data_IF_130464681286
#
_entry.id   IF_130464681286
#
_cell.length_a   1.000
_cell.length_b   1.000
_cell.length_c   1.000
_cell.angle_alpha   90.00
_cell.angle_beta   90.00
_cell.angle_gamma   90.00
#
_symmetry.space_group_name_H-M   'P 1'
#
loop_
_entity.id
_entity.type
_entity.pdbx_description
1 polymer ?
#
# COMPACT_ATOMS: atom_id res chain seq x y z
N UNK A 1 -3.10 19.49 20.54
CA UNK A 1 -3.30 17.72 21.02
C UNK A 1 -1.98 17.00 21.07
N UNK A 2 -0.99 17.60 20.47
CA UNK A 2 0.13 16.94 21.21
C UNK A 2 1.14 17.77 20.90
N UNK A 3 1.52 18.07 22.37
CA UNK A 3 2.65 19.42 22.90
C UNK A 3 3.39 18.72 23.18
N UNK A 4 3.86 17.50 22.73
CA UNK A 4 5.36 16.99 23.20
C UNK A 4 6.01 17.11 21.82
N UNK A 5 5.47 17.34 20.62
CA UNK A 5 5.74 17.09 19.23
C UNK A 5 5.98 18.21 18.83
N UNK A 6 7.10 18.61 18.01
CA UNK A 6 7.72 19.25 17.02
C UNK A 6 7.13 18.84 15.54
N UNK A 7 6.58 19.69 15.39
CA UNK A 7 5.78 19.53 13.95
C UNK A 7 6.66 20.82 13.12
N UNK A 8 6.99 20.02 11.89
CA UNK A 8 7.28 20.38 10.57
C UNK A 8 6.58 20.72 9.76
N UNK A 9 6.07 21.89 9.02
CA UNK A 9 4.97 22.35 8.37
C UNK A 9 5.43 23.43 7.16
N UNK A 10 4.72 23.41 5.85
CA UNK A 10 5.26 24.36 5.72
C UNK A 10 3.13 25.25 5.59
N UNK A 11 2.99 26.32 4.64
CA UNK A 11 1.91 26.69 4.43
C UNK A 11 0.96 25.97 3.77
N UNK A 12 -0.09 25.74 4.45
CA UNK A 12 -1.23 24.97 4.07
C UNK A 12 -1.99 25.67 2.51
N UNK A 13 -2.06 26.71 2.20
CA UNK A 13 -2.97 27.80 1.65
C UNK A 13 -2.35 26.77 0.27
N UNK A 14 -1.09 26.95 -0.33
CA UNK A 14 -0.58 26.55 -1.69
C UNK A 14 -1.72 24.93 -2.39
N UNK A 15 -1.94 24.42 -1.15
CA UNK A 15 -2.77 22.83 -1.55
C UNK A 15 -4.27 23.43 -1.72
N UNK A 16 -4.29 24.58 -1.50
CA UNK A 16 -6.05 24.62 -1.72
C UNK A 16 -6.21 24.39 -2.84
N UNK A 17 -8.16 24.17 -3.32
CA UNK A 17 -7.99 24.04 -4.71
C UNK A 17 -8.33 24.87 -5.28
N UNK A 18 -8.60 26.24 -4.60
CA UNK A 18 -8.16 27.68 -5.64
C UNK A 18 -7.31 28.04 -6.34
N UNK A 19 -5.66 26.96 -5.04
CA UNK A 19 -4.48 27.49 -5.30
C UNK A 19 -3.72 26.61 -6.34
N UNK A 20 -4.06 25.29 -6.20
CA UNK A 20 -3.59 24.04 -6.51
C UNK A 20 -2.96 23.90 -7.65
N UNK A 21 -3.22 24.54 -8.76
CA UNK A 21 -3.10 24.95 -9.61
C UNK A 21 -2.20 26.14 -10.41
N UNK A 22 -1.49 27.03 -9.49
CA UNK A 22 -0.47 27.91 -9.44
C UNK A 22 0.71 27.26 -9.17
N UNK A 23 1.78 28.25 -9.73
CA UNK A 23 3.08 28.02 -9.61
C UNK A 23 3.22 28.03 -8.25
N UNK A 24 3.08 28.78 -7.30
CA UNK A 24 3.23 27.87 -5.38
C UNK A 24 2.54 26.56 -5.20
N UNK A 25 1.53 26.49 -5.77
CA UNK A 25 0.77 25.26 -5.45
C UNK A 25 1.52 24.01 -5.84
N UNK A 26 2.31 24.01 -6.93
CA UNK A 26 3.84 22.84 -7.31
C UNK A 26 4.75 22.97 -6.60
N UNK A 27 5.23 24.59 -6.42
CA UNK A 27 6.31 24.26 -5.41
C UNK A 27 5.93 23.88 -4.04
N UNK A 28 4.39 23.85 -3.76
CA UNK A 28 4.69 23.31 -2.49
C UNK A 28 4.52 22.02 -2.17
N UNK A 29 3.78 21.29 -3.20
CA UNK A 29 3.83 19.75 -3.07
C UNK A 29 4.92 19.43 -3.59
N UNK A 30 5.50 19.96 -4.36
CA UNK A 30 7.14 19.15 -4.97
C UNK A 30 8.26 19.65 -3.78
N UNK A 31 7.70 20.39 -2.09
CA UNK A 31 8.73 20.20 -1.18
C UNK A 31 7.61 19.15 -0.25
N UNK A 32 6.52 19.41 -0.05
CA UNK A 32 6.14 18.48 0.33
C UNK A 32 6.65 16.78 0.31
N UNK A 33 6.94 16.58 -1.15
CA UNK A 33 7.20 14.78 -1.14
C UNK A 33 8.77 15.06 -0.99
N UNK A 34 9.73 16.01 -1.51
CA UNK A 34 10.74 15.94 -0.84
C UNK A 34 11.14 15.87 0.65
N UNK A 35 10.11 16.54 1.07
CA UNK A 35 10.22 16.37 3.12
C UNK A 35 10.24 14.88 3.15
N UNK A 36 9.18 14.68 2.93
CA UNK A 36 7.94 12.97 3.12
C UNK A 36 8.84 12.16 2.83
N UNK A 37 9.73 12.44 1.55
CA UNK A 37 10.79 10.91 1.22
C UNK A 37 12.40 10.96 1.89
N UNK A 38 12.64 11.92 2.43
CA UNK A 38 13.53 12.18 3.81
C UNK A 38 12.80 11.95 4.78
N UNK A 39 11.38 11.40 5.68
CA UNK A 39 11.69 11.04 7.25
C UNK A 39 11.86 9.60 7.11
N UNK A 40 12.08 9.05 8.01
CA UNK A 40 12.52 7.94 8.57
C UNK A 40 11.67 6.42 8.22
N UNK A 41 10.25 7.09 8.50
CA UNK A 41 8.75 6.24 9.01
C UNK A 41 7.97 7.36 7.98
N UNK A 42 6.78 6.57 7.07
CA UNK A 42 5.56 7.31 6.99
C UNK A 42 4.22 6.99 7.42
N UNK A 43 3.64 7.72 7.65
CA UNK A 43 2.27 7.35 8.10
C UNK A 43 1.42 8.41 6.85
N UNK A 44 0.41 7.42 6.37
CA UNK A 44 0.27 7.98 5.01
C UNK A 44 -1.37 7.49 4.75
N UNK A 45 -2.07 7.82 3.40
CA UNK A 45 -3.16 6.92 3.27
C UNK A 45 -2.37 6.11 1.74
N UNK A 46 -2.87 5.43 0.97
CA UNK A 46 -2.33 4.70 -0.08
C UNK A 46 -3.94 5.09 -1.25
N UNK A 47 -4.55 5.37 -0.41
CA UNK A 47 -5.65 6.28 -1.62
C UNK A 47 -5.19 7.16 -2.42
N UNK A 48 -4.05 8.02 -1.86
CA UNK A 48 -4.08 9.11 -2.51
C UNK A 48 -2.16 8.92 -3.34
N UNK A 49 -2.17 9.43 -4.83
CA UNK A 49 -1.91 9.22 -5.47
C UNK A 49 -0.39 9.70 -4.49
N UNK A 50 -0.54 11.25 -4.08
CA UNK A 50 1.04 11.62 -3.26
C UNK A 50 1.51 10.55 -2.14
N UNK A 51 0.89 9.55 -1.59
CA UNK A 51 1.20 8.77 -0.67
C UNK A 51 1.91 7.93 -1.43
N UNK A 52 1.09 7.35 -2.45
CA UNK A 52 1.79 6.31 -3.07
C UNK A 52 3.37 7.15 -3.72
N UNK A 53 3.17 7.54 -4.84
CA UNK A 53 4.76 8.49 -5.63
C UNK A 53 5.57 8.64 -4.73
N UNK A 54 5.03 8.96 -3.12
CA UNK A 54 6.56 9.58 -1.74
C UNK A 54 7.09 7.99 -1.87
N UNK A 55 6.40 7.05 -1.30
CA UNK A 55 6.66 5.41 -1.34
C UNK A 55 7.73 5.12 -2.28
N UNK A 56 7.26 5.46 -3.50
CA UNK A 56 7.84 4.48 -4.63
C UNK A 56 9.29 5.28 -4.94
N UNK A 57 8.81 6.60 -4.72
CA UNK A 57 10.81 7.74 -4.31
C UNK A 57 11.60 7.02 -3.55
N UNK A 58 11.00 6.56 -2.09
CA UNK A 58 11.85 6.16 -0.75
C UNK A 58 12.72 4.35 -1.60
N UNK A 59 11.79 3.97 -2.13
CA UNK A 59 12.36 2.55 -2.65
C UNK A 59 13.68 2.88 -4.45
N UNK A 60 13.98 4.11 -4.22
CA UNK A 60 14.92 4.94 -5.15
C UNK A 60 15.78 4.93 -4.22
N UNK A 61 16.16 4.72 -2.52
CA UNK A 61 17.14 4.90 -1.80
C UNK A 61 17.85 4.11 -1.74
N UNK A 62 19.22 3.88 -1.02
CA UNK A 62 20.24 2.43 -1.14
C UNK A 62 19.50 1.59 0.16
N UNK A 63 18.38 1.94 0.63
CA UNK A 63 17.60 1.18 1.74
C UNK A 63 16.30 0.83 1.22
N UNK A 64 15.83 -1.18 1.40
CA UNK A 64 14.77 -1.36 1.51
C UNK A 64 13.65 0.11 2.12
N UNK A 65 12.75 0.34 1.61
CA UNK A 65 11.94 0.94 3.01
C UNK A 65 10.71 0.41 2.67
N UNK A 66 10.34 -0.97 1.97
CA UNK A 66 9.06 -1.48 1.70
C UNK A 66 8.12 -1.25 3.21
N UNK A 67 8.83 -2.06 4.50
CA UNK A 67 8.10 -1.82 5.24
C UNK A 67 8.50 -0.63 6.16
N UNK A 68 8.67 0.17 5.85
CA UNK A 68 8.76 1.67 6.55
C UNK A 68 7.75 2.81 6.38
N UNK A 69 6.49 2.32 6.69
CA UNK A 69 5.21 3.32 6.32
C UNK A 69 4.54 2.37 7.22
N UNK A 70 3.82 3.24 7.67
CA UNK A 70 1.84 2.79 8.06
C UNK A 70 1.05 3.37 7.02
N UNK A 71 0.01 2.24 6.41
CA UNK A 71 -0.94 2.66 5.73
C UNK A 71 -2.31 2.86 6.43
N UNK A 72 -3.16 3.87 6.33
CA UNK A 72 -4.18 3.91 6.82
C UNK A 72 -5.52 3.60 6.33
N UNK A 73 -5.50 3.26 4.58
CA UNK A 73 -6.93 2.76 4.20
C UNK A 73 -6.23 1.81 3.10
N UNK A 74 -5.91 1.97 2.59
CA UNK A 74 -5.54 0.70 1.15
C UNK A 74 -4.33 0.23 1.04
N UNK A 75 -3.88 -1.47 0.36
CA UNK A 75 -2.11 -2.13 0.15
C UNK A 75 -2.43 -1.11 -1.06
N UNK A 76 -0.70 -0.77 -1.16
CA UNK A 76 -0.02 0.10 -2.37
C UNK A 76 -0.41 -0.41 -3.63
N UNK A 77 -0.55 -0.10 -4.40
CA UNK A 77 -1.02 -0.32 -6.72
C UNK A 77 -1.07 0.55 -6.95
N UNK A 78 -0.82 0.25 -8.18
CA UNK A 78 -0.36 1.36 -9.44
C UNK A 78 -1.84 1.20 -9.84
N UNK A 79 -2.25 2.76 -10.44
CA UNK A 79 -3.14 3.05 -11.32
C UNK A 79 -3.05 1.90 -12.67
N UNK A 80 -3.87 1.50 -13.11
CA UNK A 80 -4.06 0.52 -13.69
C UNK A 80 -3.39 -0.56 -13.73
N UNK A 81 -2.78 -0.80 -12.98
CA UNK A 81 -1.72 -2.23 -12.53
C UNK A 81 -2.26 -3.12 -12.62
N UNK A 82 -2.11 -4.56 -13.10
CA UNK A 82 -2.23 -5.65 -12.61
C UNK A 82 -2.87 -6.31 -11.44
N UNK A 83 -4.21 -6.48 -11.10
CA UNK A 83 -4.41 -7.55 -9.97
C UNK A 83 -3.27 -7.90 -8.82
N UNK A 84 -3.27 -7.32 -7.76
CA UNK A 84 -2.17 -8.43 -6.74
C UNK A 84 -2.84 -9.69 -6.98
N UNK A 85 -2.18 -10.83 -7.42
CA UNK A 85 -2.86 -12.45 -7.02
C UNK A 85 -2.07 -12.86 -5.87
N UNK A 86 -2.52 -13.42 -5.05
CA UNK A 86 -2.62 -14.18 -3.33
C UNK A 86 -2.58 -15.75 -3.62
N UNK A 87 -1.28 -16.32 -3.44
CA UNK A 87 -1.36 -17.82 -3.51
C UNK A 87 -1.76 -18.47 -2.07
N UNK A 88 -2.64 -19.15 -1.58
CA UNK A 88 -3.20 -19.65 -0.41
C UNK A 88 -1.83 -20.35 0.27
N UNK A 89 -1.49 -20.25 1.30
CA UNK A 89 -1.01 -21.18 2.13
C UNK A 89 -1.32 -21.80 3.25
N UNK A 90 -2.01 -21.40 3.74
CA UNK A 90 -2.86 -22.17 4.82
C UNK A 90 -4.18 -22.21 4.55
N UNK A 91 -4.94 -23.30 4.66
CA UNK A 91 -6.46 -23.27 4.87
C UNK A 91 -7.56 -22.44 6.07
N UNK A 92 -8.32 -21.53 5.61
CA UNK A 92 -9.37 -20.88 6.09
C UNK A 92 -10.46 -21.60 6.21
N UNK A 93 -10.88 -21.44 7.58
CA UNK A 93 -12.31 -21.79 8.10
C UNK A 93 -13.09 -20.24 8.22
N UNK A 94 -14.29 -20.09 7.30
CA UNK A 94 -14.67 -19.04 7.87
C UNK A 94 -15.04 -18.37 9.32
N UNK A 95 -14.55 -17.56 10.10
CA UNK A 95 -15.41 -17.38 11.34
C UNK A 95 -16.58 -16.44 11.45
N UNK A 96 -16.65 -15.25 10.30
CA UNK A 96 -17.82 -14.95 10.24
C UNK A 96 -18.02 -14.86 8.65
N UNK A 97 -19.57 -14.37 8.81
CA UNK A 97 -20.09 -14.48 7.15
C UNK A 97 -18.96 -13.61 5.93
N UNK A 98 -18.87 -12.80 6.61
CA UNK A 98 -17.64 -11.65 5.74
C UNK A 98 -16.53 -12.56 5.06
N UNK A 99 -16.29 -13.83 5.56
CA UNK A 99 -14.97 -14.30 5.58
C UNK A 99 -14.94 -15.54 4.34
N UNK A 100 -14.02 -15.36 3.33
CA UNK A 100 -14.09 -16.43 2.22
C UNK A 100 -13.67 -17.97 2.80
N UNK A 101 -14.01 -18.76 2.28
CA UNK A 101 -13.92 -20.46 2.75
C UNK A 101 -12.64 -20.24 1.40
N UNK A 102 -11.75 -21.39 2.11
CA UNK A 102 -10.49 -22.25 1.61
C UNK A 102 -11.07 -23.60 2.10
N UNK A 103 -11.54 -24.95 0.82
CA UNK A 103 -12.52 -25.47 1.36
C UNK A 103 -11.18 -27.12 2.05
N UNK A 104 -11.04 -26.90 3.05
CA UNK A 104 -11.37 -28.36 3.80
C UNK A 104 -11.67 -28.28 5.03
N UNK A 105 -12.48 -29.04 5.60
CA UNK A 105 -13.06 -29.34 7.26
C UNK A 105 -12.85 -28.93 8.19
N UNK A 106 -13.81 -28.39 9.12
CA UNK A 106 -14.03 -28.30 10.15
C UNK A 106 -13.59 -27.51 11.66
N UNK A 107 -14.43 -26.78 12.01
CA UNK A 107 -14.93 -25.73 13.12
C UNK A 107 -13.38 -25.35 14.06
N UNK A 108 -13.71 -24.01 14.35
CA UNK A 108 -13.45 -23.34 15.53
C UNK A 108 -13.36 -21.78 15.44
N UNK A 109 -14.63 -21.50 16.46
CA UNK A 109 -14.72 -19.59 16.82
C UNK A 109 -13.28 -18.93 17.46
N UNK A 110 -13.29 -17.58 17.02
CA UNK A 110 -13.38 -16.15 17.47
C UNK A 110 -12.30 -15.31 16.65
N UNK A 111 -13.12 -13.75 16.74
CA UNK A 111 -12.53 -12.59 15.66
C UNK A 111 -11.66 -12.47 16.39
N UNK A 112 -10.62 -11.21 15.56
CA UNK A 112 -10.03 -9.87 15.86
C UNK A 112 -9.68 -9.39 14.83
N UNK A 113 -10.32 -7.93 14.88
CA UNK A 113 -9.37 -7.15 13.53
C UNK A 113 -8.43 -6.61 13.79
N UNK A 114 -8.06 -5.32 13.09
CA UNK A 114 -6.72 -4.88 12.55
C UNK A 114 -6.00 -5.26 11.65
N UNK A 115 -5.58 -5.18 9.89
CA UNK A 115 -4.20 -5.56 9.43
C UNK A 115 -4.45 -7.14 8.77
N UNK A 116 -4.96 -8.01 9.85
CA UNK A 116 -4.82 -9.43 10.12
C UNK A 116 -5.42 -9.94 8.70
N UNK A 117 -6.43 -8.96 7.91
CA UNK A 117 -7.60 -9.59 6.99
C UNK A 117 -7.37 -8.46 5.81
N UNK A 118 -7.28 -8.92 4.58
CA UNK A 118 -7.51 -8.64 3.36
C UNK A 118 -8.86 -9.01 2.68
N UNK A 119 -9.10 -8.28 2.09
CA UNK A 119 -10.43 -8.26 0.64
C UNK A 119 -9.91 -9.01 -0.42
N UNK A 120 -10.73 -9.48 -0.70
CA UNK A 120 -10.76 -10.27 -2.37
C UNK A 120 -11.64 -11.38 -2.65
N UNK A 121 -11.17 -11.54 -4.15
CA UNK A 121 -12.09 -12.45 -5.18
C UNK A 121 -11.74 -14.09 -4.54
N UNK A 122 -12.04 -15.20 -4.35
CA UNK A 122 -11.66 -16.58 -4.47
C UNK A 122 -12.15 -16.74 -5.70
N UNK A 123 -11.00 -17.04 -6.69
CA UNK A 123 -11.30 -17.17 -8.45
C UNK A 123 -11.33 -18.77 -8.18
N UNK A 124 -12.04 -19.49 -7.43
CA UNK A 124 -12.13 -21.30 -7.64
C UNK A 124 -13.90 -20.68 -7.22
N UNK A 125 -13.93 -20.67 -6.37
CA UNK A 125 -15.77 -20.31 -5.83
C UNK A 125 -16.37 -19.07 -6.11
N UNK A 126 -15.61 -18.28 -6.64
CA UNK A 126 -16.13 -16.98 -6.99
C UNK A 126 -16.72 -15.99 -6.17
N UNK A 127 -16.54 -16.20 -4.92
CA UNK A 127 -17.21 -15.35 -3.97
C UNK A 127 -16.16 -14.58 -3.67
N UNK A 128 -16.95 -13.40 -2.90
CA UNK A 128 -16.24 -12.26 -2.57
C UNK A 128 -15.81 -12.03 -1.18
N UNK A 129 -14.78 -11.81 -0.25
CA UNK A 129 -14.79 -11.60 0.84
C UNK A 129 -13.30 -11.40 1.95
N UNK A 130 -13.30 -11.31 3.07
CA UNK A 130 -11.99 -11.10 3.93
C UNK A 130 -11.55 -12.42 3.92
N UNK A 131 -9.87 -12.72 4.33
CA UNK A 131 -9.28 -13.42 4.76
C UNK A 131 -8.36 -13.32 5.04
N UNK A 132 -7.41 -13.62 6.00
CA UNK A 132 -6.20 -13.83 6.78
C UNK A 132 -5.26 -13.57 6.07
N UNK A 133 -4.80 -12.21 6.18
CA UNK A 133 -3.25 -11.79 5.05
C UNK A 133 -1.95 -12.65 5.56
N UNK A 134 -2.07 -13.36 6.61
CA UNK A 134 -0.73 -14.37 6.79
C UNK A 134 -0.77 -15.31 6.53
N UNK A 135 -2.62 -16.04 5.97
CA UNK A 135 -2.32 -17.25 5.38
C UNK A 135 -1.68 -17.32 3.70
N UNK A 136 -1.76 -16.53 3.24
CA UNK A 136 -1.26 -15.60 1.99
C UNK A 136 -0.02 -15.27 1.19
N UNK A 137 0.58 -15.26 0.38
CA UNK A 137 1.52 -14.51 -0.26
C UNK A 137 1.12 -14.22 -1.27
N UNK A 138 1.23 -13.07 -1.87
CA UNK A 138 1.90 -12.45 -3.11
C UNK A 138 2.00 -13.27 -4.20
N UNK A 139 2.01 -13.49 -5.52
CA UNK A 139 2.35 -14.20 -6.86
C UNK A 139 2.91 -13.28 -7.70
N UNK A 140 4.61 -13.46 -7.56
CA UNK A 140 5.30 -12.36 -8.57
C UNK A 140 5.09 -13.27 -10.24
N UNK A 141 4.60 -11.85 -10.60
CA UNK A 141 4.57 -12.68 -12.16
C UNK A 141 6.03 -11.88 -13.25
N UNK A 142 6.80 -12.97 -13.41
CA UNK A 142 8.05 -11.94 -14.07
C UNK A 142 7.52 -11.83 -15.48
N UNK A 143 7.86 -10.63 -15.79
CA UNK A 143 7.54 -10.30 -17.56
C UNK A 143 9.13 -10.11 -18.19
N UNK A 144 9.03 -10.24 -19.46
CA UNK A 144 10.13 -10.46 -20.57
C UNK A 144 10.55 -8.65 -20.80
N UNK A 145 11.29 -8.00 -20.23
CA UNK A 145 11.76 -6.59 -20.63
C UNK A 145 12.83 -6.88 -21.79
N UNK A 146 12.91 -5.90 -22.77
CA UNK A 146 14.35 -6.13 -23.30
C UNK A 146 15.50 -5.50 -22.55
N UNK A 147 16.80 -6.18 -22.69
CA UNK A 147 17.91 -6.27 -21.66
C UNK A 147 18.64 -5.38 -22.72
N UNK A 148 18.74 -4.19 -21.89
CA UNK A 148 19.43 -2.89 -22.79
C UNK A 148 21.01 -3.88 -22.63
N UNK A 149 21.60 -4.41 -23.18
CA UNK A 149 23.62 -4.84 -23.25
C UNK A 149 24.20 -3.49 -23.31
N UNK A 150 24.15 -3.17 -22.20
CA UNK A 150 25.19 -1.72 -21.96
C UNK A 150 26.59 -2.12 -22.57
N UNK A 151 27.02 -1.81 -23.92
CA UNK A 151 28.36 -1.75 -23.93
C UNK A 151 29.34 -1.04 -23.43
N UNK A 152 29.99 -2.33 -22.51
CA UNK A 152 31.31 -1.36 -21.08
C UNK A 152 32.75 -1.20 -22.59
N UNK A 153 31.99 0.16 -22.64
CA UNK A 153 33.81 0.33 -23.42
C UNK A 153 35.19 0.47 -22.67
#
# INVERSE_FOLDING_TARGET
RYPNYQFICGESASADVNSRFTKNGLFGIMKDVFLLRECDYLVLTMSSNIGRYVQEMRETSSHDATFRFANLDYSYHATHGRDIVHEVLYDHTPLTPCELPSNMDQKVRRHTDGRIMLGGLNQRTKQVGMYPAFKVKPVLTPESYPISMVEND
#
